data_IF_156200724198
#
_entry.id   IF_156200724198
#
_cell.length_a   1.000
_cell.length_b   1.000
_cell.length_c   1.000
_cell.angle_alpha   90.00
_cell.angle_beta   90.00
_cell.angle_gamma   90.00
#
_symmetry.space_group_name_H-M   'P 1'
#
loop_
_entity.id
_entity.type
_entity.pdbx_description
1 polymer ?
#
# COMPACT_ATOMS: atom_id res chain seq x y z
N UNK A 1 -15.05 2.32 -27.14
CA UNK A 1 -15.77 2.72 -26.01
C UNK A 1 -16.71 1.71 -25.11
N UNK A 2 -17.43 0.54 -26.25
CA UNK A 2 -17.86 -0.61 -25.28
C UNK A 2 -16.98 -1.68 -24.73
N UNK A 3 -16.24 -2.37 -25.33
CA UNK A 3 -15.09 -2.73 -24.67
C UNK A 3 -14.46 -2.78 -23.55
N UNK A 4 -14.29 -1.80 -22.58
CA UNK A 4 -14.11 -1.61 -21.15
C UNK A 4 -15.27 -1.64 -20.52
N UNK A 5 -16.84 -1.60 -20.66
CA UNK A 5 -17.63 -1.96 -19.85
C UNK A 5 -17.86 -3.32 -19.50
N UNK A 6 -17.62 -4.43 -20.78
CA UNK A 6 -17.19 -5.92 -20.52
C UNK A 6 -16.38 -6.28 -19.66
N UNK A 7 -14.79 -6.15 -19.85
CA UNK A 7 -13.97 -6.26 -19.28
C UNK A 7 -13.83 -6.22 -17.75
N UNK A 8 -14.62 -4.78 -17.18
CA UNK A 8 -14.89 -4.61 -15.61
C UNK A 8 -16.29 -5.87 -15.01
N UNK A 9 -17.11 -5.76 -16.12
CA UNK A 9 -18.05 -7.04 -15.63
C UNK A 9 -17.45 -8.31 -15.76
N UNK A 10 -16.55 -8.82 -16.51
CA UNK A 10 -15.87 -10.60 -16.70
C UNK A 10 -14.85 -10.04 -15.42
N UNK A 11 -14.00 -8.79 -15.13
CA UNK A 11 -13.29 -9.18 -13.75
C UNK A 11 -14.46 -9.35 -12.40
N UNK A 12 -15.64 -8.46 -12.24
CA UNK A 12 -16.04 -8.76 -11.30
C UNK A 12 -16.65 -10.07 -11.45
N UNK A 13 -17.23 -10.66 -11.96
CA UNK A 13 -17.77 -11.84 -12.55
C UNK A 13 -16.85 -13.16 -11.83
N UNK A 14 -15.63 -13.29 -12.50
CA UNK A 14 -14.20 -13.73 -12.22
C UNK A 14 -14.23 -14.01 -10.52
N UNK A 15 -14.34 -12.34 -10.13
CA UNK A 15 -13.81 -12.52 -8.74
C UNK A 15 -15.18 -13.48 -8.00
N UNK A 16 -16.41 -12.97 -8.59
CA UNK A 16 -17.61 -13.78 -7.79
C UNK A 16 -17.82 -15.19 -7.56
N UNK A 17 -17.09 -15.76 -8.86
CA UNK A 17 -16.90 -16.73 -8.72
C UNK A 17 -15.81 -17.75 -7.92
N UNK A 18 -14.89 -16.76 -8.08
CA UNK A 18 -13.88 -17.18 -7.07
C UNK A 18 -13.75 -17.19 -5.39
N UNK A 19 -15.02 -16.55 -5.30
CA UNK A 19 -15.73 -16.57 -3.84
C UNK A 19 -16.68 -17.69 -4.04
N UNK A 20 -17.49 -17.63 -4.63
CA UNK A 20 -18.42 -18.61 -4.66
C UNK A 20 -18.54 -20.24 -4.52
N UNK A 21 -16.93 -20.58 -4.67
CA UNK A 21 -16.54 -21.50 -4.56
C UNK A 21 -16.55 -22.19 -3.43
N UNK A 22 -17.12 -23.58 -2.90
CA UNK A 22 -17.39 -24.11 -1.67
C UNK A 22 -15.79 -24.85 -1.42
N UNK A 23 -14.87 -24.33 -2.17
CA UNK A 23 -13.92 -25.01 -1.78
C UNK A 23 -13.41 -25.31 -0.99
N UNK A 24 -13.12 -26.46 0.22
CA UNK A 24 -11.73 -26.53 1.09
C UNK A 24 -10.72 -25.69 0.19
N UNK A 25 -10.19 -24.84 0.37
CA UNK A 25 -9.45 -23.91 0.03
C UNK A 25 -8.06 -24.24 0.71
N UNK A 26 -7.27 -25.67 0.94
CA UNK A 26 -6.60 -26.06 0.99
C UNK A 26 -5.56 -24.82 0.87
N UNK A 27 -5.50 -23.26 1.06
CA UNK A 27 -4.74 -22.50 1.06
C UNK A 27 -3.42 -23.94 1.55
N UNK A 28 -2.26 -23.91 1.51
CA UNK A 28 -1.56 -24.85 1.93
C UNK A 28 -1.20 -24.84 3.97
N UNK A 29 -0.74 -26.11 4.11
CA UNK A 29 -0.91 -25.93 5.83
C UNK A 29 -0.18 -25.21 6.47
N UNK A 30 -0.40 -24.79 7.24
CA UNK A 30 0.54 -23.62 7.76
C UNK A 30 0.68 -22.02 7.11
N UNK A 31 0.15 -21.82 6.36
CA UNK A 31 0.01 -20.61 5.57
C UNK A 31 -0.86 -19.20 6.24
N UNK A 32 -0.64 -18.13 5.87
CA UNK A 32 -1.89 -16.91 6.28
C UNK A 32 -1.95 -16.27 4.82
N UNK A 33 -2.42 -15.78 4.41
CA UNK A 33 -2.83 -14.20 3.26
C UNK A 33 -3.64 -13.63 4.23
N UNK A 34 -3.07 -12.20 3.64
CA UNK A 34 -3.93 -11.13 4.01
C UNK A 34 -4.11 -9.84 2.88
N UNK A 35 -5.34 -9.75 2.85
CA UNK A 35 -5.95 -8.95 1.93
C UNK A 35 -6.31 -7.66 2.55
N UNK A 36 -5.87 -6.31 2.79
CA UNK A 36 -5.97 -5.12 3.65
C UNK A 36 -5.91 -3.58 2.57
N UNK A 37 -6.80 -3.40 3.02
CA UNK A 37 -7.16 -1.91 2.59
C UNK A 37 -6.32 -0.73 3.20
N UNK A 38 -5.67 0.00 3.21
CA UNK A 38 -4.57 0.84 4.03
C UNK A 38 -4.60 2.15 4.00
N UNK A 39 -4.10 2.89 4.80
CA UNK A 39 -5.18 4.44 4.82
C UNK A 39 -3.13 4.96 5.50
N UNK A 40 -3.10 6.22 4.39
CA UNK A 40 -1.59 6.59 4.87
C UNK A 40 -1.23 7.96 5.14
N UNK A 41 -0.99 8.60 6.68
CA UNK A 41 -0.30 9.73 6.11
C UNK A 41 0.68 10.24 6.03
N UNK A 42 1.28 11.10 5.34
CA UNK A 42 2.42 11.48 5.09
C UNK A 42 3.02 12.24 5.90
N UNK A 43 4.72 11.95 5.92
CA UNK A 43 5.03 12.74 7.44
C UNK A 43 6.23 13.40 6.92
N UNK A 44 6.36 15.02 7.16
CA UNK A 44 7.78 15.61 6.59
C UNK A 44 7.58 15.40 4.58
N UNK A 45 6.48 14.84 3.99
CA UNK A 45 6.44 15.53 2.67
C UNK A 45 5.84 16.53 1.79
N UNK A 46 6.73 17.45 1.34
CA UNK A 46 5.66 18.88 0.89
C UNK A 46 4.65 18.19 -0.40
N UNK A 47 5.63 17.54 -1.31
CA UNK A 47 5.00 17.27 -2.17
C UNK A 47 3.68 16.57 -2.45
N UNK A 48 3.37 15.87 -1.28
CA UNK A 48 1.97 15.46 -1.62
C UNK A 48 1.66 15.05 -0.25
N UNK A 49 1.09 15.72 1.05
CA UNK A 49 1.10 15.77 2.01
C UNK A 49 -0.19 15.39 2.47
N UNK A 50 -1.34 15.19 1.64
CA UNK A 50 -2.86 14.79 2.69
C UNK A 50 -2.95 13.49 2.65
N UNK A 51 -3.58 13.10 3.33
CA UNK A 51 -3.87 11.93 3.64
C UNK A 51 -4.82 11.31 3.05
N UNK A 52 -4.60 9.60 2.39
CA UNK A 52 -4.88 8.89 1.29
C UNK A 52 -5.11 7.86 1.99
N UNK A 53 -6.52 7.00 1.12
CA UNK A 53 -7.06 5.87 1.60
C UNK A 53 -7.08 5.01 0.24
N UNK A 54 -6.30 5.76 -0.51
CA UNK A 54 -5.55 4.86 -1.67
C UNK A 54 -4.63 4.02 -2.28
N UNK A 55 -5.02 2.90 -1.51
CA UNK A 55 -4.07 1.70 -1.13
C UNK A 55 -4.45 0.07 -0.64
N UNK A 56 -3.78 -0.62 -1.01
CA UNK A 56 -3.76 -1.91 -0.33
C UNK A 56 -2.93 -2.73 -0.52
N UNK A 57 -2.79 -3.62 0.64
CA UNK A 57 -1.70 -4.61 1.08
C UNK A 57 -2.16 -6.03 1.13
N UNK A 58 -1.10 -6.52 0.21
CA UNK A 58 -1.20 -8.11 -0.27
C UNK A 58 0.09 -8.71 0.12
N UNK A 59 -0.06 -9.96 1.07
CA UNK A 59 0.61 -10.04 2.29
C UNK A 59 0.11 -11.65 2.32
N UNK A 60 1.46 -12.57 1.99
CA UNK A 60 0.89 -14.27 2.22
C UNK A 60 2.39 -14.38 2.71
N UNK A 61 2.42 -15.70 4.06
CA UNK A 61 3.40 -16.09 5.02
C UNK A 61 3.03 -17.46 4.87
N UNK A 62 4.37 -18.01 5.46
CA UNK A 62 4.34 -19.20 5.76
C UNK A 62 5.10 -19.32 7.10
N UNK A 63 3.82 -20.05 8.39
CA UNK A 63 4.40 -20.63 9.57
C UNK A 63 5.98 -21.61 9.77
N UNK A 64 6.87 -20.99 9.82
CA UNK A 64 8.40 -21.38 9.93
C UNK A 64 8.60 -21.85 11.40
N UNK A 65 7.87 -21.53 12.35
CA UNK A 65 7.47 -21.67 13.78
C UNK A 65 5.73 -21.47 14.04
N UNK A 66 4.97 -22.22 15.20
CA UNK A 66 4.40 -21.50 15.89
C UNK A 66 3.95 -20.18 15.79
N UNK A 67 5.02 -19.76 16.05
CA UNK A 67 5.29 -18.08 16.56
C UNK A 67 5.78 -17.37 15.42
N UNK A 68 6.39 -17.88 14.35
CA UNK A 68 7.18 -16.93 13.63
C UNK A 68 7.00 -17.46 11.94
N UNK A 69 6.21 -16.11 11.38
CA UNK A 69 5.60 -16.25 10.19
C UNK A 69 6.59 -15.31 8.84
N UNK A 70 7.51 -15.75 7.63
CA UNK A 70 8.09 -15.15 6.79
C UNK A 70 7.09 -15.55 5.61
N UNK A 71 7.21 -14.75 4.46
CA UNK A 71 6.74 -14.22 2.98
C UNK A 71 6.48 -13.20 2.32
N UNK A 72 6.24 -13.33 1.70
CA UNK A 72 6.50 -11.86 0.14
C UNK A 72 5.15 -11.02 0.29
N UNK A 73 5.49 -9.99 0.22
CA UNK A 73 4.33 -8.97 0.37
C UNK A 73 4.31 -8.21 -0.92
N UNK A 74 3.30 -7.58 -1.54
CA UNK A 74 3.37 -6.02 -2.25
C UNK A 74 2.19 -5.61 -1.67
N UNK A 75 2.23 -4.22 -1.85
CA UNK A 75 1.16 -2.73 -1.47
C UNK A 75 1.65 -2.05 -2.66
N UNK A 76 -0.16 -1.13 -2.50
CA UNK A 76 0.35 -0.22 -3.37
C UNK A 76 0.05 1.44 -2.73
N UNK A 77 0.48 2.42 -2.20
CA UNK A 77 -0.28 3.52 -1.91
C UNK A 77 -0.14 5.45 -2.84
N UNK A 78 -1.04 5.54 -3.03
CA UNK A 78 -1.16 6.82 -4.10
C UNK A 78 -1.69 8.29 -2.74
N UNK A 79 -0.27 8.87 -2.40
CA UNK A 79 -1.31 10.29 -1.89
C UNK A 79 -1.21 11.10 -3.23
N UNK A 80 -2.20 11.68 -2.67
CA UNK A 80 -2.45 13.35 -3.74
C UNK A 80 -2.17 14.68 -2.89
N UNK A 81 -2.08 15.52 -3.15
CA UNK A 81 -2.26 17.06 -3.44
C UNK A 81 -2.97 17.83 -4.16
N UNK A 82 -4.02 18.82 -3.82
CA UNK A 82 -4.18 19.63 -4.80
C UNK A 82 -3.36 20.65 -4.40
N UNK A 83 -3.10 22.02 -5.62
CA UNK A 83 -2.55 23.03 -5.01
C UNK A 83 -3.21 24.28 -6.14
N UNK A 84 -3.95 25.22 -5.06
CA UNK A 84 -4.40 26.15 -5.66
C UNK A 84 -3.51 27.13 -6.49
N UNK A 85 -4.41 27.86 -7.41
CA UNK A 85 -3.21 28.72 -8.54
C UNK A 85 -2.27 29.34 -7.79
N UNK A 86 -1.45 29.19 -7.86
CA UNK A 86 -0.43 29.95 -7.58
C UNK A 86 0.91 30.29 -8.93
N UNK A 87 2.01 31.46 -8.66
CA UNK A 87 2.90 31.57 -9.50
C UNK A 87 4.42 30.71 -8.99
N UNK A 88 4.81 29.97 -10.28
CA UNK A 88 5.89 28.76 -9.53
C UNK A 88 6.87 29.46 -10.76
N UNK A 89 8.26 29.95 -10.16
CA UNK A 89 9.47 30.96 -10.55
C UNK A 89 10.03 29.25 -10.63
N UNK A 90 10.54 29.09 -12.52
CA UNK A 90 11.21 28.25 -13.20
C UNK A 90 12.10 28.64 -13.30
N UNK A 91 13.42 30.32 -12.17
CA UNK A 91 14.10 30.77 -13.19
C UNK A 91 14.61 31.21 -14.38
N UNK A 92 15.36 31.79 -14.54
CA UNK A 92 16.06 32.59 -15.90
C UNK A 92 14.51 33.59 -16.13
N UNK A 93 13.91 34.40 -15.57
CA UNK A 93 12.67 34.80 -15.92
C UNK A 93 11.74 34.42 -16.14
N UNK A 94 11.28 32.87 -16.29
CA UNK A 94 10.38 32.04 -16.81
C UNK A 94 9.36 31.70 -15.37
N UNK A 95 8.14 32.21 -15.69
CA UNK A 95 7.24 32.18 -14.60
C UNK A 95 5.85 31.18 -15.05
N UNK A 96 5.29 30.65 -14.82
CA UNK A 96 4.24 29.47 -14.44
C UNK A 96 3.29 30.04 -13.63
N UNK A 97 2.25 30.46 -13.65
CA UNK A 97 0.72 30.23 -13.06
C UNK A 97 -0.41 29.48 -13.65
N UNK A 98 -0.42 28.97 -12.62
CA UNK A 98 -1.46 27.83 -12.48
C UNK A 98 -1.39 26.90 -11.34
N UNK A 99 -2.75 26.02 -11.80
CA UNK A 99 -3.64 25.27 -10.70
C UNK A 99 -2.34 23.97 -10.75
N UNK A 100 -2.13 23.27 -9.59
CA UNK A 100 -1.44 22.10 -9.62
C UNK A 100 -1.94 20.99 -8.54
N UNK A 101 -1.73 19.58 -9.34
CA UNK A 101 -1.99 18.60 -9.16
C UNK A 101 -0.84 17.61 -9.01
N UNK A 102 -0.67 17.61 -7.11
CA UNK A 102 0.28 16.21 -7.22
C UNK A 102 0.30 15.31 -6.95
N UNK A 103 0.82 14.09 -7.36
CA UNK A 103 0.42 12.30 -7.13
C UNK A 103 1.83 11.40 -6.69
N UNK A 104 1.71 11.32 -5.73
CA UNK A 104 2.61 10.27 -5.70
C UNK A 104 2.11 8.90 -5.27
N UNK A 105 2.64 7.74 -6.22
CA UNK A 105 2.50 6.57 -6.20
C UNK A 105 3.33 5.75 -6.18
N UNK A 106 3.08 5.36 -4.94
CA UNK A 106 4.00 3.75 -3.99
C UNK A 106 3.83 2.59 -4.41
N UNK A 107 4.83 1.76 -4.88
CA UNK A 107 4.42 0.09 -5.03
C UNK A 107 5.94 -0.48 -4.04
N UNK A 108 5.46 -0.55 -2.76
CA UNK A 108 6.80 -1.34 -2.41
C UNK A 108 6.30 -2.78 -2.71
N UNK A 109 6.98 -3.58 -2.97
CA UNK A 109 7.04 -4.65 -2.23
C UNK A 109 8.53 -6.00 -2.30
N UNK A 110 7.88 -7.06 -1.57
CA UNK A 110 9.40 -7.93 -0.86
C UNK A 110 9.21 -8.72 0.36
N UNK A 111 10.01 -8.96 1.86
CA UNK A 111 9.38 -9.83 1.96
C UNK A 111 8.86 -9.43 3.83
N UNK A 112 8.01 -9.98 3.93
CA UNK A 112 7.54 -9.61 5.58
C UNK A 112 8.03 -11.08 6.55
N UNK A 113 8.18 -10.88 7.71
CA UNK A 113 8.11 -11.29 8.33
C UNK A 113 7.54 -10.98 10.53
N UNK A 114 6.80 -11.66 10.33
CA UNK A 114 5.99 -11.41 11.58
C UNK A 114 6.20 -12.60 13.40
N UNK A 115 6.00 -11.78 14.21
CA UNK A 115 6.28 -12.49 15.22
C UNK A 115 4.78 -12.84 15.94
N UNK A 116 4.01 -13.90 15.98
CA UNK A 116 2.74 -14.01 17.02
C UNK A 116 2.53 -14.71 18.16
N UNK A 117 2.15 -13.89 18.86
CA UNK A 117 1.91 -14.01 20.66
C UNK A 117 1.13 -15.55 20.75
N UNK A 118 -0.41 -15.21 20.12
CA UNK A 118 -1.48 -16.33 20.65
C UNK A 118 -2.00 -16.51 19.38
N UNK A 119 -0.99 -17.76 19.33
CA UNK A 119 -1.39 -18.35 17.44
C UNK A 119 -3.01 -19.37 17.93
N UNK A 120 -3.33 -19.50 18.53
CA UNK A 120 -4.63 -20.49 19.57
C UNK A 120 -5.83 -19.40 20.07
N UNK A 121 -5.63 -18.60 19.57
CA UNK A 121 -6.99 -17.37 20.41
C UNK A 121 -7.98 -16.84 19.30
N UNK A 122 -8.58 -16.73 19.70
CA UNK A 122 -9.71 -16.07 18.76
C UNK A 122 -8.93 -14.96 18.56
N UNK A 123 -8.07 -13.66 19.17
CA UNK A 123 -7.28 -12.48 18.60
C UNK A 123 -5.85 -13.33 18.99
N UNK A 124 -5.53 -12.83 17.72
CA UNK A 124 -3.69 -13.09 17.35
C UNK A 124 -3.09 -11.70 17.11
N UNK A 125 -2.61 -11.41 18.05
CA UNK A 125 -1.37 -10.08 17.95
C UNK A 125 -0.33 -10.52 17.55
N UNK A 126 0.37 -9.49 16.75
CA UNK A 126 1.64 -9.94 16.15
C UNK A 126 2.22 -8.60 16.08
N UNK A 127 3.58 -8.51 15.95
CA UNK A 127 4.36 -7.50 15.57
C UNK A 127 5.20 -7.98 14.65
N UNK A 128 5.41 -7.18 13.42
CA UNK A 128 5.91 -7.71 11.89
C UNK A 128 7.29 -6.14 11.33
N UNK A 129 7.81 -6.88 10.34
CA UNK A 129 8.46 -6.22 9.51
C UNK A 129 8.56 -6.45 8.13
N UNK A 130 8.74 -5.23 7.38
CA UNK A 130 8.68 -5.50 6.04
C UNK A 130 9.39 -4.95 5.30
N UNK A 131 10.69 -5.59 4.35
CA UNK A 131 11.90 -5.40 3.84
C UNK A 131 12.12 -5.68 2.68
N UNK A 132 12.14 -4.52 1.83
CA UNK A 132 12.03 -4.61 0.17
C UNK A 132 12.42 -3.36 -0.92
N UNK A 133 11.94 -3.71 -2.25
CA UNK A 133 12.22 -2.07 -2.50
C UNK A 133 11.10 -1.65 -2.97
N UNK A 134 10.60 -0.71 -3.07
CA UNK A 134 9.90 0.28 -3.37
C UNK A 134 10.36 1.08 -4.80
N UNK A 135 8.79 1.04 -5.60
CA UNK A 135 9.03 2.41 -6.87
C UNK A 135 8.12 2.88 -6.34
N UNK A 136 8.28 4.52 -7.14
CA UNK A 136 7.75 5.41 -6.91
C UNK A 136 7.71 6.60 -7.65
N UNK A 137 6.56 6.75 -8.08
CA UNK A 137 6.35 7.91 -9.25
C UNK A 137 5.56 9.13 -8.57
N UNK A 138 6.41 10.10 -8.65
CA UNK A 138 6.06 11.33 -9.12
C UNK A 138 5.74 12.06 -9.84
N UNK A 139 4.06 12.40 -9.48
CA UNK A 139 3.18 13.30 -10.66
C UNK A 139 3.04 14.47 -10.84
N UNK A 140 3.27 15.45 -11.25
CA UNK A 140 2.86 17.00 -11.50
C UNK A 140 1.55 17.12 -12.55
N UNK A 141 0.38 17.55 -12.23
CA UNK A 141 0.12 18.06 -13.72
C UNK A 141 -0.28 19.90 -13.30
N UNK A 142 0.10 20.40 -14.81
CA UNK A 142 0.27 21.82 -14.63
C UNK A 142 -1.12 22.12 -15.58
N UNK A 143 -2.06 22.20 -15.81
CA UNK A 143 -3.27 22.29 -16.38
C UNK A 143 -3.23 21.24 -17.44
N UNK A 144 -2.78 20.65 -18.51
CA UNK A 144 -2.86 19.85 -19.79
C UNK A 144 -1.27 19.60 -19.99
N UNK A 145 -0.30 19.76 -19.09
CA UNK A 145 1.06 19.33 -19.13
C UNK A 145 1.23 18.45 -17.98
N UNK A 146 1.58 17.28 -18.24
CA UNK A 146 2.26 16.47 -17.23
C UNK A 146 3.74 16.21 -16.98
N UNK A 147 4.17 16.23 -15.66
CA UNK A 147 5.42 15.67 -15.70
C UNK A 147 6.02 14.87 -14.48
N UNK A 148 6.88 13.97 -14.89
CA UNK A 148 6.53 13.32 -14.10
C UNK A 148 8.22 12.47 -13.69
N UNK A 149 8.53 11.78 -12.23
CA UNK A 149 9.78 11.21 -12.19
C UNK A 149 9.61 10.12 -11.67
N UNK A 150 10.20 9.08 -11.91
CA UNK A 150 10.22 7.63 -11.73
C UNK A 150 11.25 7.67 -10.82
N UNK A 151 11.34 6.48 -9.80
CA UNK A 151 12.40 6.06 -8.83
C UNK A 151 12.39 5.08 -8.23
N UNK A 152 13.43 4.78 -7.66
CA UNK A 152 13.28 2.94 -7.13
C UNK A 152 14.40 3.69 -5.31
N UNK A 153 13.86 3.01 -4.74
CA UNK A 153 14.22 2.99 -3.23
C UNK A 153 14.10 1.45 -2.61
N UNK A 154 15.32 1.36 -1.33
CA UNK A 154 15.15 0.51 -0.48
C UNK A 154 13.56 0.83 0.76
N UNK A 155 12.89 -0.31 0.95
CA UNK A 155 11.36 0.02 1.78
C UNK A 155 11.87 -0.87 2.82
N UNK A 156 11.26 0.00 4.20
CA UNK A 156 11.02 -0.57 5.35
C UNK A 156 9.45 -0.37 5.89
N UNK A 157 8.67 -1.06 6.54
CA UNK A 157 7.37 -0.90 7.18
C UNK A 157 7.52 -1.79 8.63
N UNK A 158 8.09 -1.59 9.30
CA UNK A 158 7.32 -1.81 11.08
C UNK A 158 5.79 -1.88 11.19
N UNK A 159 5.45 -2.68 11.56
CA UNK A 159 3.81 -2.76 11.95
C UNK A 159 3.30 -3.03 13.36
N UNK A 160 2.54 -3.25 13.68
CA UNK A 160 1.71 -4.10 14.70
C UNK A 160 0.04 -4.31 14.56
N UNK A 161 -0.09 -5.83 14.57
CA UNK A 161 -1.43 -5.77 14.62
C UNK A 161 -1.93 -6.77 15.16
N UNK A 162 -3.50 -7.29 15.09
CA UNK A 162 -3.91 -8.16 15.15
C UNK A 162 -4.66 -8.98 14.09
N UNK A 163 -4.84 -10.54 13.65
CA UNK A 163 -5.79 -11.24 13.51
C UNK A 163 -6.68 -11.27 14.14
N UNK A 164 -7.81 -11.34 14.13
CA UNK A 164 -9.14 -11.73 14.80
C UNK A 164 -10.04 -12.85 13.84
N UNK A 165 -9.82 -14.11 14.56
CA UNK A 165 -10.98 -15.31 13.94
C UNK A 165 -11.95 -15.52 14.92
N UNK A 166 -12.91 -15.26 14.44
CA UNK A 166 -14.02 -15.62 15.04
C UNK A 166 -14.64 -16.42 15.57
N UNK A 167 -14.19 -17.50 14.50
CA UNK A 167 -14.65 -19.52 14.61
C UNK A 167 -13.48 -20.15 14.29
N UNK A 168 -12.89 -20.96 15.11
CA UNK A 168 -11.49 -21.61 14.93
C UNK A 168 -11.73 -22.36 13.80
N UNK A 169 -13.02 -22.79 13.65
CA UNK A 169 -12.90 -23.78 12.34
C UNK A 169 -12.82 -23.34 11.66
N UNK A 170 -13.44 -21.84 11.26
CA UNK A 170 -13.38 -21.27 9.73
C UNK A 170 -11.51 -20.00 9.70
N UNK A 171 -10.93 -20.55 8.86
CA UNK A 171 -9.65 -19.32 8.30
C UNK A 171 -9.94 -18.32 7.94
N UNK A 172 -11.23 -17.86 7.79
CA UNK A 172 -11.60 -16.77 7.52
C UNK A 172 -11.50 -15.60 8.79
N UNK A 173 -10.56 -14.61 9.00
CA UNK A 173 -10.28 -13.52 9.73
C UNK A 173 -10.85 -12.36 9.86
N UNK A 174 -10.58 -11.41 10.14
CA UNK A 174 -10.24 -9.86 10.13
C UNK A 174 -8.80 -9.63 10.50
N UNK A 175 -8.00 -8.89 9.42
CA UNK A 175 -6.96 -8.29 10.09
C UNK A 175 -7.34 -6.39 9.87
N UNK A 176 -6.59 -6.19 11.03
CA UNK A 176 -6.34 -4.55 11.94
C UNK A 176 -4.56 -4.60 12.31
N UNK A 177 -4.78 -3.41 11.71
CA UNK A 177 -2.60 -3.09 11.69
C UNK A 177 -2.38 -1.81 11.66
N UNK A 178 -1.34 -0.99 12.69
CA UNK A 178 -1.01 0.35 12.56
C UNK A 178 0.28 -0.73 11.87
N UNK A 179 0.84 0.26 11.13
CA UNK A 179 2.24 0.80 10.38
C UNK A 179 2.69 1.90 9.95
N UNK A 180 4.17 2.38 10.31
CA UNK A 180 5.04 3.04 9.79
C UNK A 180 5.76 2.29 8.72
N UNK A 181 6.24 3.29 7.21
CA UNK A 181 7.08 2.98 6.38
C UNK A 181 7.81 3.89 5.84
N UNK A 182 9.11 3.28 5.42
CA UNK A 182 9.65 4.62 5.15
C UNK A 182 10.78 3.64 4.18
N UNK A 183 11.33 4.88 3.16
CA UNK A 183 11.19 4.54 1.49
C UNK A 183 12.46 5.58 1.22
N UNK A 184 13.40 5.17 0.49
CA UNK A 184 14.64 5.73 0.06
C UNK A 184 14.35 6.86 -0.76
N UNK A 185 13.25 6.47 -1.56
CA UNK A 185 13.39 6.90 -2.82
C UNK A 185 13.42 8.62 -2.80
N UNK A 186 13.87 9.26 -3.81
CA UNK A 186 14.12 10.53 -4.20
C UNK A 186 14.51 11.30 -5.61
N UNK A 187 13.49 11.97 -5.52
CA UNK A 187 13.30 12.52 -7.15
C UNK A 187 13.02 13.96 -7.08
N UNK A 188 13.24 14.46 -8.22
CA UNK A 188 12.70 16.49 -8.60
C UNK A 188 11.53 15.92 -9.31
N UNK A 189 11.00 17.37 -9.59
CA UNK A 189 9.87 17.32 -10.69
C UNK A 189 9.95 18.34 -10.46
N UNK A 190 10.61 19.37 -11.69
CA UNK A 190 10.45 21.07 -11.50
C UNK A 190 11.34 21.34 -10.46
N UNK A 191 10.17 22.41 -9.64
CA UNK A 191 10.65 23.23 -8.26
C UNK A 191 10.90 22.22 -7.08
N UNK A 192 9.86 20.90 -7.32
CA UNK A 192 9.97 19.76 -6.12
C UNK A 192 10.65 19.18 -6.09
N UNK A 193 11.34 18.92 -4.89
CA UNK A 193 12.34 17.89 -4.39
C UNK A 193 11.38 16.69 -3.63
N UNK A 194 11.76 15.83 -3.60
CA UNK A 194 11.27 14.39 -2.87
C UNK A 194 12.46 14.22 -2.37
N UNK A 195 12.55 13.74 -0.60
CA UNK A 195 14.01 13.18 -0.19
C UNK A 195 13.20 12.24 0.85
N UNK A 196 13.39 10.71 0.60
CA UNK A 196 12.75 9.78 1.45
C UNK A 196 11.11 10.01 1.29
N UNK A 197 10.46 9.06 1.28
CA UNK A 197 9.19 8.55 1.86
C UNK A 197 8.77 8.29 3.02
N UNK A 198 8.18 9.10 3.89
CA UNK A 198 7.56 8.38 5.47
C UNK A 198 5.85 8.74 5.09
N UNK A 199 5.18 7.28 5.98
CA UNK A 199 4.05 6.88 5.89
C UNK A 199 4.10 6.58 7.41
N UNK A 200 2.81 7.19 7.93
CA UNK A 200 2.22 6.34 8.99
C UNK A 200 0.89 6.43 9.06
N UNK A 201 -0.04 4.89 9.22
CA UNK A 201 -1.09 4.33 8.45
C UNK A 201 -1.68 3.07 9.42
N UNK A 202 -2.92 2.92 9.16
CA UNK A 202 -3.78 1.57 9.09
C UNK A 202 -4.04 0.56 7.94
N UNK A 203 -4.02 -0.45 8.66
CA UNK A 203 -4.36 -1.31 7.13
C UNK A 203 -5.85 -2.29 8.04
N UNK A 204 -6.78 -2.31 6.97
CA UNK A 204 -7.96 -2.89 7.64
C UNK A 204 -8.05 -3.96 6.24
N UNK A 205 -8.56 -5.13 6.97
CA UNK A 205 -9.05 -5.87 5.75
C UNK A 205 -9.23 -7.49 6.44
N UNK A 206 -8.58 -8.79 5.60
CA UNK A 206 -9.41 -9.93 5.78
C UNK A 206 -7.83 -10.77 5.77
N UNK A 207 -8.27 -11.70 6.64
CA UNK A 207 -7.45 -12.55 6.96
C UNK A 207 -7.57 -13.97 6.41
N UNK A 208 -6.88 -15.31 5.95
CA UNK A 208 -7.41 -16.31 5.82
C UNK A 208 -6.24 -17.54 6.23
#
# INVERSE_FOLDING_TARGET
>A
MKTSKYLKTIAICTLLLAAAMPGKAQVFPNTYINIDWQMGVPLGNDFADKTSGWGMNFEGGYFVTPAITVGPFISYQTNLQDIDRQTLDLGDGAALTTNQKHALFQLPFGVTGRYNWLTDSVFQPYVGMKLGACYAEMSSYYYIVRQYSETWGFYMSPEVGVSIFPRPDYRLGFHVALYYSYATNSGDVLVYKLNNINNFGIRVGVSF
#
